data_IF_451518459930
#
_entry.id   IF_451518459930
#
_cell.length_a   1.000
_cell.length_b   1.000
_cell.length_c   1.000
_cell.angle_alpha   90.00
_cell.angle_beta   90.00
_cell.angle_gamma   90.00
#
_symmetry.space_group_name_H-M   'P 1'
#
loop_
_entity.id
_entity.type
_entity.pdbx_description
1 polymer ?
#
# COMPACT_ATOMS: atom_id res chain seq x y z
N UNK A 1 -2.66 1.06 19.13
CA UNK A 1 -3.45 1.00 18.47
C UNK A 1 -4.93 1.17 19.30
N UNK A 2 -5.92 1.54 18.70
CA UNK A 2 -7.45 1.08 19.27
C UNK A 2 -7.45 -0.53 19.67
N UNK A 3 -8.58 -0.52 20.55
CA UNK A 3 -9.05 -1.72 20.77
C UNK A 3 -9.93 -2.68 19.07
N UNK A 4 -10.58 -1.75 18.49
CA UNK A 4 -10.93 -2.10 17.31
C UNK A 4 -9.75 -1.90 16.09
N UNK A 5 -8.77 -1.97 16.34
CA UNK A 5 -7.79 -1.94 15.27
C UNK A 5 -7.40 -2.84 14.50
N UNK A 6 -7.97 -4.11 15.52
CA UNK A 6 -7.74 -5.96 14.84
C UNK A 6 -8.81 -6.22 13.91
N UNK A 7 -10.08 -4.46 13.73
CA UNK A 7 -11.39 -5.07 12.23
C UNK A 7 -10.41 -4.25 11.13
N UNK A 8 -9.29 -4.14 11.29
CA UNK A 8 -8.51 -3.66 9.96
C UNK A 8 -7.32 -4.38 9.34
N UNK A 9 -6.64 -4.60 10.73
CA UNK A 9 -5.10 -4.95 10.28
C UNK A 9 -4.82 -6.38 11.17
N UNK A 10 -4.93 -6.93 10.25
CA UNK A 10 -4.28 -8.74 10.51
C UNK A 10 -3.68 -8.55 11.75
N UNK A 11 -3.13 -9.73 12.45
CA UNK A 11 -2.17 -10.14 13.52
C UNK A 11 -0.99 -10.21 13.83
N UNK A 12 -0.52 -10.53 12.24
CA UNK A 12 0.89 -10.51 12.17
C UNK A 12 1.74 -8.70 11.74
N UNK A 13 0.56 -8.10 11.36
CA UNK A 13 1.03 -6.66 11.13
C UNK A 13 1.11 -5.94 12.37
N UNK A 14 -0.30 -5.90 13.28
CA UNK A 14 -0.32 -5.79 14.52
C UNK A 14 0.91 -5.71 15.17
N UNK A 15 1.06 -7.26 15.62
CA UNK A 15 2.56 -7.51 16.17
C UNK A 15 3.71 -6.72 15.51
N UNK A 16 4.26 -6.68 14.39
CA UNK A 16 5.19 -6.15 13.66
C UNK A 16 5.42 -4.66 13.89
N UNK A 17 4.43 -4.15 14.38
CA UNK A 17 4.33 -2.43 14.40
C UNK A 17 3.66 -2.38 16.55
N UNK A 18 4.00 -2.81 17.06
CA UNK A 18 3.38 -2.67 18.64
C UNK A 18 4.34 -2.46 19.19
N UNK A 19 4.38 -1.76 20.67
CA UNK A 19 4.99 -1.42 21.39
C UNK A 19 6.57 -2.17 21.94
N UNK A 20 6.19 -3.46 21.91
CA UNK A 20 7.22 -5.10 22.23
C UNK A 20 7.55 -4.66 20.86
N UNK A 21 7.29 -4.78 19.61
CA UNK A 21 8.18 -4.78 18.48
C UNK A 21 8.98 -3.43 18.27
N UNK A 22 9.21 -2.32 18.56
CA UNK A 22 9.53 -1.07 19.03
C UNK A 22 10.45 -1.05 19.90
N UNK A 23 10.57 -1.45 21.26
CA UNK A 23 10.77 -2.14 21.93
C UNK A 23 12.18 -2.82 21.66
N UNK A 24 12.00 -4.24 21.25
CA UNK A 24 12.83 -5.42 21.09
C UNK A 24 13.66 -4.59 19.56
N UNK A 25 13.15 -3.58 18.52
CA UNK A 25 13.99 -3.06 18.15
C UNK A 25 15.12 -2.18 18.16
N UNK A 26 14.81 -0.97 19.51
CA UNK A 26 15.31 -0.23 20.52
C UNK A 26 16.68 -1.06 20.91
N UNK A 27 16.20 -2.46 21.38
CA UNK A 27 17.37 -3.74 22.19
C UNK A 27 18.07 -3.68 20.94
N UNK A 28 17.61 -4.33 20.27
CA UNK A 28 18.50 -5.24 18.89
C UNK A 28 19.77 -3.95 18.84
N UNK A 29 18.98 -2.42 18.02
CA UNK A 29 20.28 -1.69 18.02
C UNK A 29 20.94 -1.45 19.30
N UNK A 30 21.05 -1.23 20.54
CA UNK A 30 21.85 -1.21 22.19
C UNK A 30 22.80 -2.46 21.53
N UNK A 31 22.28 -3.80 21.94
CA UNK A 31 23.07 -4.83 21.54
C UNK A 31 23.94 -4.60 20.81
N UNK A 32 23.59 -4.51 19.16
CA UNK A 32 24.46 -4.36 17.66
C UNK A 32 25.85 -3.22 18.36
N UNK A 33 25.30 -2.13 18.41
CA UNK A 33 26.01 -0.45 19.17
C UNK A 33 27.34 -1.97 19.89
N UNK A 34 26.81 -2.37 20.95
CA UNK A 34 27.75 -2.85 21.76
C UNK A 34 28.91 -4.01 21.18
N UNK A 35 28.20 -4.91 20.15
CA UNK A 35 29.48 -5.49 19.44
C UNK A 35 29.74 -5.17 18.70
N UNK A 36 29.70 -3.97 17.58
CA UNK A 36 30.14 -3.16 16.71
C UNK A 36 31.57 -2.37 17.56
N UNK A 37 31.23 -1.76 18.70
CA UNK A 37 32.16 -1.28 19.63
C UNK A 37 33.26 -2.36 19.94
N UNK A 38 32.93 -3.36 20.32
CA UNK A 38 33.65 -4.64 20.57
C UNK A 38 34.46 -5.27 19.62
N UNK A 39 34.47 -4.93 18.43
CA UNK A 39 34.90 -5.22 17.04
C UNK A 39 35.99 -4.45 16.95
N UNK A 40 35.91 -3.12 17.27
CA UNK A 40 37.12 -2.54 16.89
C UNK A 40 37.54 -1.89 18.15
N UNK A 41 37.19 -2.80 19.47
CA UNK A 41 38.21 -2.64 20.93
C UNK A 41 37.78 -1.24 21.84
N UNK A 42 36.46 -0.51 21.60
CA UNK A 42 35.72 0.76 22.48
C UNK A 42 35.14 -0.04 23.45
N UNK A 43 34.33 -1.55 23.03
CA UNK A 43 33.98 -1.68 24.10
C UNK A 43 34.92 -2.98 24.62
N UNK A 44 34.82 -3.68 25.90
CA UNK A 44 35.32 -5.33 26.00
C UNK A 44 34.30 -6.30 25.80
N UNK A 45 35.04 -7.16 24.87
CA UNK A 45 34.22 -8.24 24.25
C UNK A 45 32.72 -8.87 25.41
N UNK A 46 33.62 -9.28 26.72
CA UNK A 46 32.76 -9.56 28.01
C UNK A 46 31.08 -8.75 27.86
N UNK A 47 31.82 -7.32 28.06
CA UNK A 47 30.73 -6.06 28.23
C UNK A 47 30.22 -6.35 26.96
N UNK A 48 30.05 -6.36 25.97
CA UNK A 48 29.41 -6.77 24.68
C UNK A 48 28.65 -7.69 24.75
N UNK A 49 28.99 -9.23 25.04
CA UNK A 49 28.39 -10.35 25.45
C UNK A 49 27.29 -10.30 26.40
N UNK A 50 27.30 -9.22 27.76
CA UNK A 50 27.00 -9.41 28.82
C UNK A 50 25.61 -8.51 28.34
N UNK A 51 25.86 -7.39 27.69
CA UNK A 51 24.48 -6.34 27.30
C UNK A 51 24.01 -6.81 26.15
N UNK A 52 24.25 -8.38 25.37
CA UNK A 52 23.27 -8.62 24.28
C UNK A 52 22.60 -9.81 25.19
N UNK A 53 22.85 -10.28 26.34
CA UNK A 53 21.85 -11.21 26.89
C UNK A 53 20.87 -10.76 27.42
N UNK A 54 21.21 -9.38 27.67
CA UNK A 54 19.36 -8.50 28.52
C UNK A 54 19.13 -7.17 27.56
N UNK A 55 19.38 -7.87 26.42
CA UNK A 55 18.85 -6.81 25.11
C UNK A 55 17.44 -7.45 24.90
N UNK A 56 16.73 -8.01 25.76
CA UNK A 56 15.41 -8.91 25.17
C UNK A 56 14.30 -8.15 25.51
N UNK A 57 13.26 -7.71 24.80
CA UNK A 57 12.25 -6.68 25.53
C UNK A 57 11.27 -7.69 26.20
N UNK A 58 11.50 -8.96 26.54
CA UNK A 58 10.31 -9.81 27.42
C UNK A 58 11.04 -9.55 29.12
N UNK A 59 12.15 -8.82 29.42
CA UNK A 59 13.06 -8.51 30.47
C UNK A 59 12.15 -7.01 30.69
N UNK A 60 11.53 -6.10 30.25
CA UNK A 60 11.29 -4.53 30.40
C UNK A 60 9.79 -4.27 30.49
N UNK A 61 9.01 -3.54 31.27
CA UNK A 61 7.66 -3.18 30.87
C UNK A 61 7.66 -2.34 29.73
N UNK A 62 7.27 -1.66 29.02
CA UNK A 62 6.78 -0.97 27.76
C UNK A 62 6.33 0.14 28.26
N UNK A 63 5.31 -0.09 28.88
CA UNK A 63 3.98 0.99 29.80
C UNK A 63 4.93 1.99 30.46
N UNK A 64 6.07 1.23 31.87
CA UNK A 64 6.51 1.56 32.26
C UNK A 64 7.61 3.03 31.90
N UNK A 65 8.35 1.93 30.75
CA UNK A 65 9.43 3.20 29.93
C UNK A 65 8.59 4.14 29.31
N UNK A 66 7.02 3.53 28.85
CA UNK A 66 6.41 4.83 28.01
C UNK A 66 6.06 6.09 28.82
N UNK A 67 5.95 5.56 30.24
CA UNK A 67 5.74 6.36 31.35
C UNK A 67 6.33 7.43 32.19
N UNK A 68 7.84 6.89 31.95
CA UNK A 68 8.79 7.54 32.33
C UNK A 68 9.46 8.15 31.39
N UNK A 69 9.27 7.95 30.10
CA UNK A 69 9.88 8.58 28.71
C UNK A 69 9.02 10.11 28.88
N UNK A 70 7.75 9.82 29.03
CA UNK A 70 7.27 11.59 29.35
C UNK A 70 7.71 12.59 29.62
N UNK A 71 8.88 11.94 30.97
CA UNK A 71 9.51 13.69 31.34
C UNK A 71 10.31 14.12 30.82
N UNK A 72 11.02 12.77 30.06
CA UNK A 72 11.89 13.59 28.93
C UNK A 72 12.23 13.51 27.68
N UNK A 73 10.84 13.22 27.71
CA UNK A 73 10.14 13.04 25.67
C UNK A 73 10.77 12.54 25.04
N UNK A 74 11.14 10.92 25.37
CA UNK A 74 11.27 9.86 24.42
C UNK A 74 11.34 8.58 25.50
N UNK A 75 11.83 7.35 24.61
CA UNK A 75 11.78 5.97 25.54
C UNK A 75 13.13 5.11 26.07
N UNK A 76 14.03 6.19 25.07
CA UNK A 76 15.51 5.57 25.52
C UNK A 76 16.10 5.85 26.66
N UNK A 77 16.43 7.16 27.26
CA UNK A 77 16.66 7.21 28.75
C UNK A 77 15.84 6.35 29.50
N UNK A 78 15.14 6.26 30.27
CA UNK A 78 15.00 5.12 30.97
C UNK A 78 14.87 3.71 30.41
N UNK A 79 14.89 3.44 29.01
CA UNK A 79 14.99 2.01 28.76
C UNK A 79 16.99 1.95 28.95
N UNK A 80 17.75 2.98 28.69
CA UNK A 80 19.22 2.78 28.90
C UNK A 80 19.37 2.44 30.46
N UNK A 81 18.86 3.40 31.33
CA UNK A 81 18.76 3.10 32.76
C UNK A 81 18.34 1.86 33.09
N UNK A 82 17.13 1.05 32.92
CA UNK A 82 17.09 -0.29 32.44
C UNK A 82 18.10 -1.37 32.39
N UNK A 83 18.30 -0.56 31.09
CA UNK A 83 19.60 -1.32 30.70
C UNK A 83 20.32 -2.43 31.74
N UNK A 84 21.24 -1.17 32.13
CA UNK A 84 21.96 -0.56 32.43
C UNK A 84 21.96 -1.53 34.26
N UNK A 85 21.00 -1.01 34.78
CA UNK A 85 20.43 -1.85 35.80
C UNK A 85 20.77 -3.66 36.03
N UNK A 86 20.10 -4.11 34.61
CA UNK A 86 20.04 -5.69 34.57
C UNK A 86 21.47 -6.13 33.75
N UNK A 87 22.67 -5.22 33.44
CA UNK A 87 23.99 -5.50 33.14
C UNK A 87 24.19 -5.67 34.83
N UNK A 88 24.13 -5.09 35.52
CA UNK A 88 24.68 -4.81 36.73
C UNK A 88 26.29 -4.39 37.34
N UNK A 89 27.11 -4.47 36.66
CA UNK A 89 28.63 -4.99 37.04
C UNK A 89 29.56 -3.48 36.43
N UNK A 90 30.66 -3.61 35.74
CA UNK A 90 31.22 -2.51 35.30
C UNK A 90 31.16 -2.26 33.96
N UNK A 91 30.14 -3.18 32.99
CA UNK A 91 30.07 -3.75 31.88
C UNK A 91 28.69 -2.56 31.44
N UNK A 92 27.74 -1.98 32.86
CA UNK A 92 27.16 -0.87 32.14
C UNK A 92 27.61 0.25 31.77
N UNK A 93 28.75 0.74 32.13
CA UNK A 93 29.84 1.88 32.15
C UNK A 93 29.55 1.72 30.08
N UNK A 94 29.42 1.06 29.54
CA UNK A 94 29.55 0.53 28.26
C UNK A 94 27.86 0.59 27.35
N UNK A 95 27.02 0.68 28.29
CA UNK A 95 25.73 0.76 27.26
C UNK A 95 25.33 1.96 27.06
N UNK A 96 24.97 1.67 25.66
CA UNK A 96 24.54 3.33 24.78
C UNK A 96 25.93 4.03 23.94
N UNK A 97 27.19 3.38 24.53
CA UNK A 97 28.34 4.16 24.38
C UNK A 97 28.39 5.06 22.64
N UNK A 98 28.56 6.67 23.25
CA UNK A 98 28.61 7.00 21.70
C UNK A 98 27.63 7.30 21.02
N UNK A 99 26.27 6.83 21.18
CA UNK A 99 25.00 7.42 20.71
C UNK A 99 24.29 8.29 21.48
N UNK A 100 23.16 8.96 20.97
CA UNK A 100 22.24 9.54 21.41
C UNK A 100 20.43 8.93 21.69
N UNK A 101 19.76 9.03 22.08
CA UNK A 101 18.81 8.82 22.09
C UNK A 101 17.77 8.50 20.34
N UNK A 102 17.92 9.57 19.56
CA UNK A 102 17.40 9.53 18.09
C UNK A 102 18.16 8.48 17.06
N UNK A 103 19.48 8.14 17.43
CA UNK A 103 20.21 7.14 16.56
C UNK A 103 19.72 5.51 17.47
N UNK A 104 19.05 5.53 18.64
CA UNK A 104 18.06 4.16 18.82
C UNK A 104 16.92 3.91 18.25
N UNK A 105 16.08 4.96 18.44
CA UNK A 105 14.59 5.33 17.92
C UNK A 105 14.85 5.43 16.20
N UNK A 106 15.24 5.90 15.88
CA UNK A 106 15.51 5.92 14.08
C UNK A 106 15.98 4.45 13.69
N UNK A 107 16.88 3.65 14.13
CA UNK A 107 17.59 2.33 13.94
C UNK A 107 16.16 1.33 14.32
N UNK A 108 15.38 0.95 15.28
CA UNK A 108 14.54 0.70 15.71
C UNK A 108 13.16 1.09 14.80
N UNK A 109 13.17 2.33 14.47
CA UNK A 109 11.92 2.66 13.26
C UNK A 109 12.22 1.65 11.82
N UNK A 110 13.24 1.81 11.54
CA UNK A 110 13.58 0.96 10.17
C UNK A 110 13.94 -0.73 10.32
N UNK A 111 13.88 -0.66 11.26
CA UNK A 111 13.87 -2.50 11.47
C UNK A 111 12.49 -2.92 11.79
N UNK A 112 11.62 -2.50 12.39
CA UNK A 112 10.51 -1.65 12.48
C UNK A 112 9.37 -2.15 10.95
N UNK A 113 10.46 -1.31 10.43
CA UNK A 113 10.05 -0.81 8.76
C UNK A 113 9.98 -2.53 8.03
N UNK A 114 11.21 -2.51 8.08
CA UNK A 114 11.66 -4.07 7.18
C UNK A 114 10.72 -4.62 7.66
N UNK A 115 10.39 -5.14 9.12
CA UNK A 115 9.63 -6.14 9.58
C UNK A 115 8.31 -6.58 8.71
N UNK A 116 7.52 -5.38 8.74
CA UNK A 116 6.11 -4.60 8.36
C UNK A 116 6.06 -4.66 7.22
N UNK A 117 7.23 -4.01 6.25
CA UNK A 117 6.98 -3.99 4.80
C UNK A 117 7.09 -5.83 4.16
N UNK A 118 7.64 -6.41 4.83
CA UNK A 118 8.37 -8.01 4.23
C UNK A 118 6.35 -8.58 3.96
N UNK A 119 5.74 -7.99 5.62
CA UNK A 119 4.43 -8.40 5.54
C UNK A 119 3.45 -7.80 4.16
N UNK A 120 4.09 -6.22 3.97
CA UNK A 120 2.81 -5.76 3.47
C UNK A 120 3.19 -6.47 1.79
N UNK A 121 4.24 -6.70 1.70
CA UNK A 121 4.75 -7.18 0.32
C UNK A 121 4.08 -8.40 0.07
N UNK A 122 4.41 -9.57 0.99
CA UNK A 122 3.67 -10.53 0.57
C UNK A 122 1.89 -10.57 0.08
N UNK A 123 1.70 -9.75 1.21
CA UNK A 123 -0.26 -9.00 0.95
C UNK A 123 -0.04 -8.74 -0.62
N UNK A 124 0.86 -7.79 -1.08
CA UNK A 124 0.98 -7.10 -2.67
C UNK A 124 0.56 -8.47 -3.23
N UNK A 125 1.81 -8.93 -2.81
CA UNK A 125 2.08 -10.20 -3.97
C UNK A 125 0.44 -10.95 -4.12
N UNK A 126 -0.26 -11.33 -2.91
CA UNK A 126 -1.35 -12.04 -2.87
C UNK A 126 -2.49 -11.25 -3.47
N UNK A 127 -2.44 -10.15 -3.61
CA UNK A 127 -3.64 -8.98 -3.91
C UNK A 127 -3.15 -8.92 -5.54
N UNK A 128 -1.85 -9.12 -5.99
CA UNK A 128 -1.44 -9.36 -7.48
C UNK A 128 -1.53 -10.45 -8.34
N UNK A 129 -1.62 -11.71 -7.15
CA UNK A 129 -2.23 -12.74 -8.05
C UNK A 129 -3.75 -12.82 -7.73
N UNK A 130 -4.69 -12.47 -7.42
CA UNK A 130 -6.14 -11.70 -7.42
C UNK A 130 -5.89 -11.58 -8.36
N UNK A 131 -5.79 -10.34 -8.85
CA UNK A 131 -6.12 -9.71 -9.83
C UNK A 131 -5.72 -9.81 -11.42
N UNK A 132 -4.40 -11.01 -11.28
CA UNK A 132 -4.26 -11.62 -12.13
C UNK A 132 -5.09 -13.17 -12.66
N UNK A 133 -5.53 -13.57 -12.04
CA UNK A 133 -6.71 -14.38 -11.99
C UNK A 133 -7.76 -13.81 -12.44
N UNK A 134 -8.43 -13.10 -12.23
CA UNK A 134 -9.54 -12.09 -12.46
C UNK A 134 -9.18 -12.11 -14.21
N UNK A 135 -8.13 -10.94 -14.27
CA UNK A 135 -8.01 -10.34 -15.61
C UNK A 135 -7.65 -11.74 -16.52
N UNK A 136 -7.07 -12.61 -16.34
CA UNK A 136 -7.12 -14.33 -17.18
C UNK A 136 -8.61 -14.39 -17.44
N UNK A 137 -9.27 -15.16 -16.15
CA UNK A 137 -11.09 -15.79 -16.34
C UNK A 137 -12.05 -14.77 -17.00
N UNK A 138 -11.72 -13.62 -17.32
CA UNK A 138 -12.36 -12.33 -17.44
C UNK A 138 -12.11 -11.74 -18.98
N UNK A 139 -10.63 -12.41 -19.70
CA UNK A 139 -10.36 -11.47 -20.42
C UNK A 139 -11.51 -11.09 -21.55
N UNK A 140 -12.15 -11.62 -22.07
CA UNK A 140 -13.32 -11.41 -23.13
C UNK A 140 -14.32 -11.41 -22.11
N UNK A 141 -14.95 -11.01 -21.11
CA UNK A 141 -16.24 -10.61 -20.76
C UNK A 141 -17.04 -9.40 -21.10
N UNK A 142 -17.54 -8.91 -21.73
CA UNK A 142 -17.81 -7.53 -21.81
C UNK A 142 -18.79 -6.67 -20.98
N UNK A 143 -18.61 -5.82 -20.62
CA UNK A 143 -19.33 -5.05 -19.53
C UNK A 143 -19.04 -3.39 -20.04
N UNK A 144 -20.36 -2.70 -19.45
CA UNK A 144 -20.00 -1.63 -19.51
C UNK A 144 -18.81 -0.91 -18.93
N UNK A 145 -17.91 0.18 -19.73
CA UNK A 145 -17.38 1.48 -18.85
C UNK A 145 -18.17 2.31 -18.66
N UNK A 146 -17.62 3.00 -16.64
CA UNK A 146 -18.16 3.98 -16.34
C UNK A 146 -17.29 4.64 -16.00
N UNK A 147 -17.70 6.04 -17.04
CA UNK A 147 -16.97 7.33 -16.56
C UNK A 147 -17.71 8.30 -15.56
N UNK A 148 -17.01 8.96 -15.09
CA UNK A 148 -17.89 9.82 -13.93
C UNK A 148 -19.42 9.42 -13.51
N UNK A 149 -19.41 7.48 -13.29
CA UNK A 149 -20.47 7.12 -12.51
C UNK A 149 -21.23 6.69 -13.92
N UNK A 150 -21.40 7.38 -14.84
CA UNK A 150 -22.38 7.34 -16.33
C UNK A 150 -21.49 6.10 -17.29
N UNK A 151 -22.59 5.16 -17.92
CA UNK A 151 -22.11 4.14 -18.85
C UNK A 151 -21.57 4.99 -20.07
N UNK A 152 -20.74 4.36 -20.26
CA UNK A 152 -19.94 5.05 -21.48
C UNK A 152 -20.12 3.57 -22.79
N UNK A 153 -18.34 3.17 -23.44
CA UNK A 153 -18.41 2.79 -24.59
C UNK A 153 -18.38 0.81 -23.90
N UNK A 154 -18.34 -0.40 -24.50
CA UNK A 154 -18.00 -1.32 -24.14
C UNK A 154 -16.53 -1.60 -23.76
N UNK A 155 -16.31 -2.27 -22.51
CA UNK A 155 -15.08 -2.46 -22.19
C UNK A 155 -15.26 -4.16 -21.93
N UNK A 156 -14.10 -4.47 -21.37
CA UNK A 156 -13.88 -6.14 -20.36
C UNK A 156 -13.65 -5.95 -19.22
N UNK A 157 -14.29 -6.91 -18.39
CA UNK A 157 -13.54 -6.72 -16.55
C UNK A 157 -12.48 -7.64 -16.61
N UNK A 158 -12.37 -8.26 -17.73
CA UNK A 158 -10.62 -8.61 -17.69
C UNK A 158 -9.66 -7.66 -17.82
N UNK A 159 -9.78 -6.79 -18.79
CA UNK A 159 -9.46 -5.20 -18.84
C UNK A 159 -9.24 -4.36 -17.51
N UNK A 160 -10.41 -4.55 -16.69
CA UNK A 160 -10.96 -3.40 -15.54
C UNK A 160 -9.78 -4.58 -14.54
N UNK A 161 -9.88 -5.64 -13.88
CA UNK A 161 -8.88 -6.45 -13.20
C UNK A 161 -7.15 -6.28 -13.83
N UNK A 162 -6.92 -6.19 -14.94
CA UNK A 162 -5.41 -6.18 -15.89
C UNK A 162 -4.90 -4.46 -15.45
N UNK A 163 -5.71 -3.65 -15.67
CA UNK A 163 -5.85 -2.36 -14.79
C UNK A 163 -5.40 -2.41 -13.24
N UNK A 164 -6.38 -2.91 -12.78
CA UNK A 164 -5.86 -2.95 -10.90
C UNK A 164 -4.54 -4.12 -10.86
N UNK A 165 -3.97 -4.91 -11.95
CA UNK A 165 -3.25 -5.71 -12.07
C UNK A 165 -1.24 -4.91 -11.58
N UNK A 166 -1.67 -3.77 -12.63
CA UNK A 166 -1.09 -3.30 -13.34
C UNK A 166 -0.37 -1.96 -11.99
N UNK A 167 -1.55 -1.63 -11.58
CA UNK A 167 -1.47 -0.71 -10.37
C UNK A 167 -0.78 -1.30 -9.02
N UNK A 168 -1.15 -2.69 -8.78
CA UNK A 168 -0.65 -3.26 -7.71
C UNK A 168 0.79 -3.53 -7.81
N UNK A 169 1.96 -3.60 -9.18
CA UNK A 169 2.88 -4.44 -9.60
C UNK A 169 3.31 -3.05 -9.20
N UNK A 170 2.79 -1.79 -9.87
CA UNK A 170 3.64 -0.64 -9.63
C UNK A 170 4.27 -0.41 -8.26
N UNK A 171 2.97 -0.44 -7.34
CA UNK A 171 3.22 -0.17 -5.84
C UNK A 171 4.32 -0.75 -5.50
N UNK A 172 4.17 -2.55 -5.62
CA UNK A 172 4.92 -3.09 -4.83
C UNK A 172 6.62 -2.83 -5.44
N UNK A 173 6.90 -2.48 -6.81
CA UNK A 173 8.07 -1.88 -7.01
C UNK A 173 8.52 -0.98 -6.39
N UNK A 174 7.53 -0.04 -6.08
CA UNK A 174 8.23 0.94 -5.18
C UNK A 174 8.67 0.73 -3.52
N UNK A 175 7.89 -0.57 -3.32
CA UNK A 175 7.71 -0.51 -2.14
C UNK A 175 8.84 -1.75 -1.58
N UNK A 176 9.21 -2.71 -2.78
CA UNK A 176 10.69 -3.32 -2.39
C UNK A 176 11.65 -2.08 -2.23
N UNK A 177 11.52 -1.27 -3.50
CA UNK A 177 13.35 -0.43 -3.51
C UNK A 177 13.37 0.01 -2.46
N UNK A 178 12.01 0.76 -1.65
CA UNK A 178 12.10 1.41 -0.57
C UNK A 178 13.06 0.22 0.57
N UNK A 179 12.46 -0.89 0.30
CA UNK A 179 12.79 -2.13 1.87
C UNK A 179 14.60 -2.00 1.51
N UNK A 180 14.58 -2.20 0.22
CA UNK A 180 15.92 -2.96 -0.42
C UNK A 180 16.99 -1.69 -0.26
N UNK A 181 16.19 -0.59 -0.39
CA UNK A 181 18.02 0.92 -0.55
C UNK A 181 17.57 1.40 0.17
N UNK A 182 17.03 1.78 1.38
CA UNK A 182 16.23 3.37 1.82
C UNK A 182 16.38 2.55 3.56
N UNK A 183 16.51 1.60 4.21
CA UNK A 183 15.80 1.20 5.05
C UNK A 183 17.66 0.98 5.57
N UNK A 184 18.03 2.36 6.33
CA UNK A 184 19.68 2.33 7.08
C UNK A 184 19.16 2.21 8.69
N UNK A 185 20.36 2.05 9.20
CA UNK A 185 21.06 2.29 10.31
C UNK A 185 20.92 3.84 10.64
N UNK A 186 21.06 4.40 12.18
CA UNK A 186 21.32 5.23 12.20
C UNK A 186 22.16 5.54 13.44
N UNK A 187 23.49 6.40 12.73
CA UNK A 187 24.63 6.71 14.43
C UNK A 187 24.84 7.82 14.28
N UNK A 188 24.95 8.62 15.08
CA UNK A 188 25.62 10.10 14.56
C UNK A 188 25.94 10.42 16.52
N UNK A 189 25.56 10.05 17.19
CA UNK A 189 25.78 10.53 18.57
C UNK A 189 25.20 12.03 18.82
N UNK A 190 25.56 12.81 19.42
CA UNK A 190 25.22 13.76 19.90
C UNK A 190 24.39 14.81 18.86
N UNK A 191 25.61 15.25 17.77
CA UNK A 191 25.13 16.03 17.13
C UNK A 191 25.48 15.59 15.54
N UNK A 192 25.60 14.26 15.43
CA UNK A 192 25.78 13.89 13.51
C UNK A 192 27.32 13.54 13.56
N UNK A 193 28.35 14.12 14.77
CA UNK A 193 29.81 13.83 14.57
C UNK A 193 30.41 13.02 14.46
N UNK A 194 30.02 11.82 15.58
CA UNK A 194 30.32 10.86 16.33
C UNK A 194 31.58 10.77 17.36
N UNK A 195 31.58 12.01 17.62
CA UNK A 195 32.88 12.69 18.44
C UNK A 195 33.56 11.42 19.29
N UNK A 196 32.65 11.18 20.16
CA UNK A 196 32.67 9.94 21.16
C UNK A 196 33.18 8.85 20.88
N UNK A 197 33.25 8.54 19.93
CA UNK A 197 33.59 7.14 18.87
C UNK A 197 35.04 7.09 18.70
N UNK A 198 35.45 8.69 18.63
CA UNK A 198 36.86 8.80 17.72
C UNK A 198 37.26 8.43 16.52
N UNK A 199 38.49 7.90 16.53
CA UNK A 199 38.72 7.47 14.87
C UNK A 199 37.98 6.07 14.30
N UNK A 200 37.47 5.41 15.61
CA UNK A 200 36.80 4.15 15.16
C UNK A 200 35.36 4.54 14.64
N UNK A 201 35.21 5.62 15.04
CA UNK A 201 33.58 6.09 14.24
C UNK A 201 33.45 5.21 13.36
N UNK A 202 33.33 5.21 12.06
CA UNK A 202 33.02 4.87 10.98
C UNK A 202 32.97 3.53 10.72
N UNK A 203 33.91 2.61 11.43
CA UNK A 203 33.96 1.57 11.29
C UNK A 203 32.68 1.10 12.25
N UNK A 204 32.83 1.84 13.36
CA UNK A 204 31.30 1.25 14.28
C UNK A 204 30.29 1.56 13.25
N UNK A 205 29.77 2.48 12.64
CA UNK A 205 28.82 2.51 11.87
C UNK A 205 28.26 1.35 11.14
N UNK A 206 29.66 1.11 10.06
CA UNK A 206 29.88 0.06 9.08
C UNK A 206 28.82 -1.10 9.58
N UNK A 207 29.94 -1.50 11.03
CA UNK A 207 29.56 -2.71 11.62
C UNK A 207 28.35 -2.92 12.41
N UNK A 208 27.66 -1.71 13.00
CA UNK A 208 26.36 -1.67 13.26
C UNK A 208 25.55 -1.91 12.62
N UNK A 209 25.80 -1.30 11.20
CA UNK A 209 24.55 -1.34 9.81
C UNK A 209 24.68 -2.97 9.39
N UNK A 210 25.63 -3.76 9.21
CA UNK A 210 26.28 -4.65 9.22
C UNK A 210 25.33 -5.78 10.10
N UNK A 211 25.84 -5.47 11.27
CA UNK A 211 24.93 -6.58 12.34
C UNK A 211 23.39 -6.62 12.24
N UNK A 212 22.66 -5.41 12.27
CA UNK A 212 21.62 -5.32 11.78
C UNK A 212 20.98 -5.28 10.29
N UNK A 213 21.69 -5.87 9.41
CA UNK A 213 20.96 -5.75 8.02
C UNK A 213 20.51 -4.81 7.52
N UNK A 214 21.18 -3.71 7.85
CA UNK A 214 20.47 -2.19 6.95
C UNK A 214 21.61 -2.13 6.69
N UNK A 215 21.12 -0.85 5.73
CA UNK A 215 22.08 0.32 4.54
C UNK A 215 22.90 1.01 5.67
N UNK A 216 24.50 0.70 5.05
CA UNK A 216 25.34 2.16 5.83
C UNK A 216 25.14 3.42 5.14
N UNK A 217 24.45 4.20 6.42
CA UNK A 217 24.03 5.54 5.52
C UNK A 217 25.51 6.56 5.28
N UNK A 218 25.11 7.12 4.05
CA UNK A 218 26.45 8.29 3.55
C UNK A 218 26.93 9.25 4.87
N UNK A 219 25.81 9.46 5.86
CA UNK A 219 25.81 10.29 7.00
C UNK A 219 24.92 9.87 7.70
N UNK A 220 25.02 10.33 9.10
CA UNK A 220 23.83 10.82 9.84
C UNK A 220 22.95 11.30 9.71
N UNK A 221 21.33 10.63 9.69
CA UNK A 221 20.57 11.43 8.94
C UNK A 221 19.26 12.03 10.27
N UNK A 222 19.89 12.69 11.25
CA UNK A 222 18.52 12.57 12.47
C UNK A 222 18.01 14.03 11.93
N UNK A 223 18.36 15.06 10.96
CA UNK A 223 17.18 16.02 10.28
C UNK A 223 16.89 15.87 9.19
N UNK A 224 17.62 14.52 8.32
CA UNK A 224 17.31 14.71 6.68
C UNK A 224 16.46 13.37 7.08
N UNK A 225 15.15 13.63 6.36
CA UNK A 225 13.77 12.52 6.24
C UNK A 225 13.44 11.73 5.15
N UNK A 226 13.98 12.01 4.11
CA UNK A 226 13.59 11.66 2.49
C UNK A 226 13.62 10.03 2.95
N UNK A 227 13.97 9.47 3.88
CA UNK A 227 13.76 7.98 3.75
C UNK A 227 12.35 7.64 4.58
N UNK A 228 12.28 8.68 5.92
CA UNK A 228 10.46 7.94 6.26
C UNK A 228 9.45 8.82 5.10
N UNK A 229 9.70 10.11 4.32
CA UNK A 229 8.98 10.18 3.76
C UNK A 229 8.43 9.25 2.23
N UNK A 230 9.70 8.62 1.80
CA UNK A 230 9.97 7.71 0.80
C UNK A 230 9.31 6.69 1.58
N UNK A 231 9.46 6.15 2.36
CA UNK A 231 8.35 4.64 2.93
C UNK A 231 7.19 5.10 2.96
N UNK A 232 6.68 6.18 3.91
CA UNK A 232 5.24 6.71 3.77
C UNK A 232 4.81 6.89 2.54
N UNK A 233 4.88 7.47 1.25
CA UNK A 233 4.41 7.52 0.12
C UNK A 233 4.70 5.93 -0.57
N UNK A 234 5.54 5.03 -0.71
CA UNK A 234 5.29 4.14 -1.04
C UNK A 234 4.39 3.13 -0.24
N UNK A 235 4.03 3.22 0.98
CA UNK A 235 2.85 2.30 1.75
C UNK A 235 1.62 2.97 1.05
N UNK A 236 1.50 4.29 1.07
CA UNK A 236 0.51 5.09 0.73
C UNK A 236 -0.15 4.69 -0.91
N UNK A 237 0.98 4.59 -1.71
CA UNK A 237 0.98 3.79 -2.94
C UNK A 237 0.49 2.80 -2.90
N UNK A 238 0.81 1.34 -2.18
CA UNK A 238 0.00 0.44 -1.85
C UNK A 238 -1.02 0.35 -1.72
N UNK A 239 -2.10 1.28 -0.31
CA UNK A 239 -3.02 1.29 0.05
C UNK A 239 -3.84 2.09 -1.02
N UNK A 240 -3.45 3.37 -1.89
CA UNK A 240 -4.45 3.83 -2.92
C UNK A 240 -4.50 2.66 -4.12
N UNK A 241 -3.67 1.33 -4.32
CA UNK A 241 -3.81 0.53 -5.13
C UNK A 241 -5.29 -0.31 -4.53
N UNK A 242 -5.05 -1.22 -3.48
CA UNK A 242 -6.05 -1.66 -2.94
C UNK A 242 -6.88 -0.70 -2.85
N UNK A 243 -7.01 0.52 -2.39
CA UNK A 243 -8.43 1.17 -2.22
C UNK A 243 -9.54 1.33 -3.35
N UNK A 244 -8.31 1.33 -4.68
CA UNK A 244 -9.07 1.34 -6.11
C UNK A 244 -10.22 0.54 -6.13
N UNK A 245 -9.20 -0.67 -6.07
CA UNK A 245 -9.93 -2.13 -6.22
C UNK A 245 -11.01 -2.15 -5.60
N UNK A 246 -11.10 -1.81 -4.08
CA UNK A 246 -12.32 -1.91 -3.24
C UNK A 246 -13.27 -1.32 -3.40
N UNK A 247 -12.85 0.37 -3.98
CA UNK A 247 -14.13 1.51 -4.48
C UNK A 247 -14.51 0.57 -5.62
N UNK A 248 -14.04 0.04 -6.76
CA UNK A 248 -14.48 -0.67 -8.03
C UNK A 248 -15.77 -1.83 -7.95
N UNK A 249 -15.20 -2.79 -6.39
CA UNK A 249 -15.64 -3.74 -6.57
C UNK A 249 -17.54 -2.83 -5.64
N UNK A 250 -17.43 -1.89 -4.91
CA UNK A 250 -18.41 -1.59 -3.64
C UNK A 250 -19.28 -1.52 -4.84
N UNK A 251 -18.73 -0.24 -5.90
CA UNK A 251 -19.53 0.35 -7.11
C UNK A 251 -20.10 -0.85 -7.88
N UNK A 252 -19.32 -1.86 -8.09
CA UNK A 252 -20.22 -3.04 -9.04
C UNK A 252 -21.32 -3.83 -7.96
N UNK A 253 -20.79 -4.15 -7.16
CA UNK A 253 -21.66 -4.83 -5.97
C UNK A 253 -23.03 -3.78 -5.65
N UNK A 254 -23.26 -2.93 -6.22
CA UNK A 254 -24.54 -1.79 -5.84
C UNK A 254 -25.40 -3.05 -6.04
N UNK A 255 -26.77 -2.71 -5.81
CA UNK A 255 -28.10 -3.56 -5.81
C UNK A 255 -28.42 -2.86 -7.45
N UNK A 256 -28.42 -2.04 -8.05
CA UNK A 256 -28.45 -1.22 -8.89
C UNK A 256 -27.70 -1.82 -10.20
N UNK A 257 -26.62 -2.45 -9.74
CA UNK A 257 -25.39 -2.64 -10.47
C UNK A 257 -25.36 -4.10 -10.52
N UNK A 258 -25.22 -4.98 -9.41
CA UNK A 258 -24.67 -6.07 -9.53
C UNK A 258 -24.05 -7.18 -10.09
N UNK A 259 -23.20 -6.36 -10.64
CA UNK A 259 -21.86 -7.33 -11.47
C UNK A 259 -21.19 -8.03 -11.06
N UNK A 260 -20.52 -7.67 -9.62
CA UNK A 260 -20.04 -8.73 -8.49
C UNK A 260 -20.73 -8.99 -7.41
N UNK A 261 -20.28 -10.23 -6.62
CA UNK A 261 -20.63 -10.41 -4.82
C UNK A 261 -19.69 -10.69 -4.19
N UNK A 262 -19.04 -10.16 -2.46
CA UNK A 262 -18.15 -10.56 -2.21
C UNK A 262 -19.14 -12.17 -1.52
N UNK A 263 -18.48 -13.34 -2.29
CA UNK A 263 -19.27 -14.37 -1.62
C UNK A 263 -19.38 -14.11 0.63
N UNK A 264 -18.42 -13.83 0.40
CA UNK A 264 -17.78 -14.45 2.51
C UNK A 264 -18.64 -12.89 3.12
N UNK A 265 -19.05 -12.25 2.13
CA UNK A 265 -19.62 -10.62 2.40
C UNK A 265 -20.26 -11.10 4.11
N UNK A 266 -20.56 -9.68 4.72
CA UNK A 266 -20.97 -9.46 5.92
C UNK A 266 -22.60 -9.69 5.69
N UNK A 267 -23.60 -10.44 6.48
CA UNK A 267 -24.98 -10.32 6.57
C UNK A 267 -25.63 -9.53 7.48
N UNK A 268 -26.38 -9.22 6.77
CA UNK A 268 -27.57 -8.27 7.63
C UNK A 268 -28.35 -8.78 8.60
N UNK A 269 -28.05 -8.49 10.01
CA UNK A 269 -28.82 -9.26 10.81
C UNK A 269 -30.42 -8.58 10.67
N UNK A 270 -30.74 -7.64 10.07
CA UNK A 270 -31.80 -7.77 9.35
C UNK A 270 -32.38 -7.88 8.24
N UNK A 271 -31.44 -7.90 7.29
CA UNK A 271 -32.23 -7.91 6.12
C UNK A 271 -31.21 -9.36 5.23
N UNK A 272 -32.24 -10.47 4.74
CA UNK A 272 -31.54 -11.77 4.89
C UNK A 272 -30.79 -11.82 3.01
N UNK A 273 -31.98 -10.84 2.50
CA UNK A 273 -30.76 -10.82 1.23
C UNK A 273 -29.62 -9.32 0.89
N UNK A 274 -29.40 -9.17 1.64
CA UNK A 274 -28.51 -7.90 1.65
C UNK A 274 -26.92 -8.61 1.95
N UNK A 275 -26.32 -8.33 0.51
CA UNK A 275 -24.67 -8.99 0.74
C UNK A 275 -23.74 -7.70 0.89
N UNK A 276 -23.48 -7.49 2.17
CA UNK A 276 -22.36 -5.79 1.96
C UNK A 276 -20.93 -6.56 1.56
N UNK A 277 -20.36 -5.48 0.71
CA UNK A 277 -18.63 -5.80 0.30
C UNK A 277 -17.85 -5.23 1.47
N UNK A 278 -18.01 -5.80 2.42
CA UNK A 278 -17.48 -5.51 3.82
C UNK A 278 -15.80 -5.65 3.66
N UNK A 279 -15.66 -6.70 3.01
CA UNK A 279 -13.42 -6.25 2.73
C UNK A 279 -13.77 -5.35 1.66
N UNK A 280 -13.79 -5.35 1.27
CA UNK A 280 -13.82 -4.30 -0.18
C UNK A 280 -14.48 -2.79 0.89
N UNK A 281 -15.06 -2.03 1.36
CA UNK A 281 -15.20 -1.42 2.16
C UNK A 281 -13.73 -1.23 3.45
N UNK A 282 -13.54 -2.51 4.29
CA UNK A 282 -12.18 -2.13 5.01
C UNK A 282 -11.28 -1.68 4.16
N UNK A 283 -10.67 -2.02 2.90
CA UNK A 283 -9.98 -1.39 2.40
C UNK A 283 -9.94 -0.40 2.01
N UNK A 284 -10.90 0.15 1.37
CA UNK A 284 -10.81 1.50 1.45
C UNK A 284 -11.34 2.34 2.76
N UNK A 285 -11.44 1.79 3.96
CA UNK A 285 -10.95 2.71 5.00
C UNK A 285 -9.68 2.83 5.73
N UNK A 286 -9.12 1.42 5.25
CA UNK A 286 -7.87 1.83 5.66
C UNK A 286 -6.87 2.83 4.81
N UNK A 287 -7.07 2.39 3.78
CA UNK A 287 -6.14 3.66 2.91
C UNK A 287 -6.61 4.89 3.38
N UNK A 288 -7.66 5.38 3.60
CA UNK A 288 -7.70 6.62 4.26
C UNK A 288 -6.77 6.93 5.31
N UNK A 289 -6.87 5.70 6.62
CA UNK A 289 -6.17 5.69 7.39
C UNK A 289 -4.51 5.65 7.20
N UNK A 290 -4.08 5.38 6.68
CA UNK A 290 -2.67 4.87 5.61
C UNK A 290 -1.84 6.69 4.90
N UNK A 291 -3.35 6.57 4.47
CA UNK A 291 -2.76 8.15 3.74
C UNK A 291 -2.65 9.63 4.54
N UNK A 292 -3.67 9.63 6.03
CA UNK A 292 -3.66 10.61 7.31
C UNK A 292 -1.98 10.56 7.55
N UNK A 293 -1.63 9.10 7.83
CA UNK A 293 -0.16 8.98 8.79
C UNK A 293 1.14 9.07 7.23
N UNK A 294 0.99 8.53 6.35
CA UNK A 294 1.69 8.91 5.52
C UNK A 294 2.17 10.51 5.23
N UNK A 295 0.89 11.53 5.10
CA UNK A 295 0.81 12.94 5.09
C UNK A 295 1.55 13.33 6.24
N UNK A 296 1.59 12.78 7.47
CA UNK A 296 2.78 13.13 8.60
C UNK A 296 3.93 13.31 7.95
N UNK A 297 4.64 11.74 7.91
CA UNK A 297 5.68 11.18 7.37
C UNK A 297 6.21 12.54 6.23
N UNK A 298 5.19 13.01 4.95
CA UNK A 298 5.57 13.58 4.04
C UNK A 298 5.70 14.76 4.75
N UNK A 299 5.23 15.33 5.54
CA UNK A 299 4.92 17.14 6.33
C UNK A 299 6.58 16.93 7.00
N UNK A 300 6.96 16.41 7.83
CA UNK A 300 7.96 16.23 8.45
C UNK A 300 9.63 16.43 7.45
N UNK A 301 9.73 16.91 6.52
CA UNK A 301 10.71 16.66 5.86
C UNK A 301 11.94 18.36 6.65
N UNK A 302 11.36 18.70 6.64
CA UNK A 302 12.15 19.71 6.93
C UNK A 302 12.30 19.96 8.68
N UNK A 303 13.26 19.50 8.77
CA UNK A 303 13.57 19.53 10.56
C UNK A 303 15.09 20.69 10.41
N UNK A 304 14.33 20.94 11.92
CA UNK A 304 15.76 22.42 12.49
C UNK A 304 16.70 22.13 12.75
N UNK A 305 17.80 22.51 12.48
CA UNK A 305 19.27 22.30 12.79
C UNK A 305 19.43 20.46 12.63
N UNK A 306 20.05 20.32 13.82
CA UNK A 306 20.75 18.83 13.71
C UNK A 306 19.58 18.13 14.82
N UNK A 307 18.48 18.62 15.28
CA UNK A 307 17.57 17.96 15.93
C UNK A 307 16.40 18.58 16.07
N UNK A 308 15.19 18.19 15.32
CA UNK A 308 13.98 18.53 15.79
C UNK A 308 13.26 19.10 17.03
N UNK A 309 12.36 20.16 16.43
CA UNK A 309 11.67 20.58 17.63
C UNK A 309 9.80 20.23 17.41
N UNK A 310 9.83 18.74 17.84
CA UNK A 310 8.89 18.01 17.67
C UNK A 310 8.32 17.54 16.39
N UNK A 311 8.96 17.68 14.90
CA UNK A 311 8.92 16.60 14.01
C UNK A 311 9.25 15.19 14.36
N UNK A 312 10.48 15.33 14.81
CA UNK A 312 10.56 13.74 15.41
C UNK A 312 9.85 12.83 16.15
N UNK A 313 8.83 13.48 17.09
CA UNK A 313 7.98 13.01 17.92
C UNK A 313 6.86 12.75 16.76
N UNK A 314 6.10 13.39 16.19
CA UNK A 314 4.93 13.03 15.58
C UNK A 314 5.14 11.99 14.24
N UNK A 315 6.51 11.29 13.87
CA UNK A 315 6.89 10.39 12.97
C UNK A 315 6.49 8.98 13.32
N UNK A 316 6.58 9.02 14.66
CA UNK A 316 6.73 7.56 15.66
C UNK A 316 5.29 6.76 15.62
N UNK A 317 4.04 7.51 15.89
CA UNK A 317 2.93 7.31 15.81
C UNK A 317 2.21 6.80 14.11
N UNK A 318 2.68 7.59 13.77
CA UNK A 318 2.12 7.82 12.06
C UNK A 318 3.27 7.16 11.58
N UNK A 319 4.32 6.42 11.51
CA UNK A 319 4.98 5.16 11.10
C UNK A 319 4.06 4.24 11.29
N UNK A 320 3.84 3.59 12.11
CA UNK A 320 3.07 2.67 13.08
C UNK A 320 1.84 2.48 12.23
N UNK A 321 1.54 3.49 12.09
CA UNK A 321 0.01 3.80 11.72
C UNK A 321 -0.18 3.36 9.97
N UNK A 322 1.17 4.14 9.57
CA UNK A 322 1.53 3.69 7.86
C UNK A 322 1.26 2.45 7.25
N UNK A 323 2.48 2.05 8.27
CA UNK A 323 2.58 0.34 8.24
C UNK A 323 1.19 -0.70 8.48
N UNK A 324 0.10 -0.72 9.33
CA UNK A 324 -0.33 -1.01 9.68
C UNK A 324 -1.74 -1.24 8.78
N UNK A 325 -1.65 0.01 8.23
CA UNK A 325 -3.15 0.87 7.73
C UNK A 325 -2.68 0.44 5.97
N UNK A 326 -1.36 0.42 5.60
CA UNK A 326 -1.19 0.58 4.46
C UNK A 326 -1.19 -1.52 4.15
N UNK A 327 -0.67 -2.12 5.04
CA UNK A 327 -1.46 -3.70 5.42
C UNK A 327 -2.38 -4.19 5.35
N UNK A 328 -3.41 -3.52 6.42
CA UNK A 328 -4.26 -3.61 6.38
C UNK A 328 -5.22 -3.48 5.20
N UNK A 329 -5.12 -1.91 4.13
CA UNK A 329 -5.84 -1.89 2.89
C UNK A 329 -5.43 -2.58 2.01
N UNK A 330 -4.17 -3.34 1.75
CA UNK A 330 -3.56 -4.98 0.96
C UNK A 330 -4.28 -6.13 1.20
N UNK A 331 -4.18 -6.42 2.58
CA UNK A 331 -4.82 -7.70 2.88
C UNK A 331 -6.27 -7.90 2.55
N UNK A 332 -7.20 -6.74 3.21
CA UNK A 332 -8.81 -6.69 2.99
C UNK A 332 -9.09 -6.62 1.37
N UNK A 333 -8.25 -6.09 0.76
CA UNK A 333 -8.27 -6.29 -1.04
C UNK A 333 -8.33 -7.39 -1.70
N UNK A 334 -7.21 -8.18 -1.11
CA UNK A 334 -6.71 -9.07 -1.38
C UNK A 334 -7.72 -10.71 -1.21
N UNK A 335 -8.03 -10.18 -0.03
CA UNK A 335 -9.40 -11.08 0.79
C UNK A 335 -10.60 -10.82 -0.11
N UNK A 336 -10.53 -9.89 -0.55
CA UNK A 336 -12.10 -9.31 -1.30
C UNK A 336 -12.16 -9.91 -3.13
N UNK A 337 -10.87 -9.87 -3.19
CA UNK A 337 -10.63 -10.73 -4.49
C UNK A 337 -10.97 -12.28 -4.43
N UNK A 338 -10.50 -12.84 -3.18
CA UNK A 338 -10.11 -14.52 -3.09
C UNK A 338 -11.66 -15.17 -2.99
N UNK A 339 -12.75 -14.50 -2.71
CA UNK A 339 -14.09 -14.85 -2.95
C UNK A 339 -15.18 -14.14 -3.88
N UNK A 340 -14.58 -13.00 -4.22
CA UNK A 340 -15.36 -12.14 -5.87
C UNK A 340 -16.16 -13.17 -6.66
N UNK A 341 -17.35 -13.26 -6.70
CA UNK A 341 -18.08 -13.76 -7.66
C UNK A 341 -18.10 -12.43 -8.68
N UNK A 342 -18.01 -13.42 -9.97
CA UNK A 342 -18.20 -12.07 -11.12
C UNK A 342 -19.62 -12.78 -12.13
N UNK A 343 -20.51 -11.31 -11.93
CA UNK A 343 -22.03 -12.16 -12.80
C UNK A 343 -21.93 -11.63 -13.90
N UNK A 344 -21.23 -12.14 -14.90
CA UNK A 344 -20.96 -12.13 -16.42
C UNK A 344 -22.28 -12.04 -17.15
N UNK A 345 -23.46 -12.63 -17.02
CA UNK A 345 -25.00 -12.62 -17.25
C UNK A 345 -25.56 -11.11 -17.02
N UNK A 346 -25.08 -10.53 -15.47
CA UNK A 346 -25.09 -9.29 -15.38
C UNK A 346 -24.75 -8.30 -15.46
N UNK A 347 -23.11 -8.18 -16.15
CA UNK A 347 -22.50 -7.46 -16.51
C UNK A 347 -23.11 -7.45 -18.47
N UNK A 348 -23.68 -8.14 -18.54
CA UNK A 348 -24.26 -8.07 -20.89
C UNK A 348 -25.28 -7.55 -20.03
N UNK A 349 -26.71 -7.85 -19.33
CA UNK A 349 -27.83 -7.17 -18.94
C UNK A 349 -27.67 -5.65 -18.95
N UNK A 350 -26.67 -5.17 -18.27
CA UNK A 350 -26.55 -3.92 -17.70
C UNK A 350 -26.03 -3.05 -19.30
N UNK A 351 -25.34 -4.03 -19.93
CA UNK A 351 -24.64 -3.84 -21.10
C UNK A 351 -25.92 -3.38 -22.12
N UNK A 352 -26.87 -4.40 -22.36
CA UNK A 352 -27.85 -4.34 -23.73
C UNK A 352 -29.03 -3.78 -22.86
N UNK A 353 -29.43 -3.19 -21.65
CA UNK A 353 -30.35 -2.28 -20.78
C UNK A 353 -30.17 -0.95 -21.49
N UNK A 354 -28.73 -0.35 -21.92
CA UNK A 354 -28.45 1.08 -22.53
C UNK A 354 -29.24 1.05 -23.76
N UNK A 355 -29.88 0.00 -24.81
CA UNK A 355 -30.69 0.03 -25.67
C UNK A 355 -30.15 0.09 -26.90
N UNK A 356 -28.45 0.49 -26.43
CA UNK A 356 -27.76 0.15 -27.67
C UNK A 356 -26.69 1.85 -27.57
N UNK A 357 -26.68 2.48 -26.72
CA UNK A 357 -26.61 3.69 -26.44
C UNK A 357 -25.28 3.53 -26.24
N UNK A 358 -24.42 2.54 -25.81
CA UNK A 358 -23.18 2.24 -25.69
C UNK A 358 -22.01 2.13 -27.39
N UNK A 359 -23.07 2.10 -27.91
CA UNK A 359 -22.06 1.50 -29.67
C UNK A 359 -22.54 3.08 -30.18
N UNK A 360 -22.87 3.98 -29.51
CA UNK A 360 -23.08 5.33 -30.33
C UNK A 360 -21.67 5.93 -30.99
N UNK A 361 -20.95 5.79 -30.43
CA UNK A 361 -19.49 5.94 -31.05
C UNK A 361 -19.09 5.27 -31.96
N UNK A 362 -19.21 3.88 -31.81
CA UNK A 362 -18.89 3.22 -33.27
C UNK A 362 -19.55 3.29 -34.44
N UNK A 363 -21.13 3.72 -34.35
CA UNK A 363 -21.83 4.48 -35.31
C UNK A 363 -21.51 5.62 -35.93
N UNK A 364 -21.16 6.52 -35.23
CA UNK A 364 -20.59 7.99 -35.66
C UNK A 364 -19.52 7.78 -36.50
N UNK A 365 -18.61 6.81 -35.93
CA UNK A 365 -17.52 6.30 -36.93
C UNK A 365 -17.64 5.25 -37.76
N UNK A 366 -18.32 4.51 -38.13
CA UNK A 366 -18.70 3.88 -39.36
C UNK A 366 -19.64 4.81 -40.39
N UNK A 367 -20.23 6.28 -39.76
CA UNK A 367 -21.04 7.10 -40.66
C UNK A 367 -19.82 7.90 -41.15
N UNK A 368 -18.54 8.04 -40.87
CA UNK A 368 -18.24 8.91 -40.72
C UNK A 368 -17.00 9.68 -42.26
N UNK A 369 -16.77 8.27 -43.20
CA UNK A 369 -16.90 7.99 -44.21
C UNK A 369 -17.42 9.09 -44.82
N UNK A 370 -19.07 8.75 -45.26
CA UNK A 370 -19.88 8.40 -45.85
C UNK A 370 -20.90 10.47 -45.53
N UNK A 371 -20.57 11.09 -44.07
CA UNK A 371 -21.39 12.31 -43.97
C UNK A 371 -19.93 12.87 -43.76
N UNK A 372 -18.94 12.99 -43.06
CA UNK A 372 -17.93 13.56 -42.11
C UNK A 372 -18.22 13.30 -41.03
N UNK A 373 -17.15 14.25 -40.21
CA UNK A 373 -17.14 13.61 -38.81
C UNK A 373 -18.27 14.31 -37.98
N UNK A 374 -19.13 15.64 -38.03
CA UNK A 374 -19.76 16.56 -37.91
C UNK A 374 -20.76 15.81 -37.94
N UNK A 375 -21.50 15.90 -39.28
CA UNK A 375 -22.76 15.45 -39.83
C UNK A 375 -23.33 13.79 -38.95
N UNK A 376 -22.20 12.79 -39.20
CA UNK A 376 -22.10 11.74 -38.22
C UNK A 376 -22.38 11.73 -37.37
N UNK A 377 -21.76 12.55 -36.53
CA UNK A 377 -22.40 12.79 -35.01
C UNK A 377 -23.48 13.51 -34.49
N UNK A 378 -24.04 14.39 -35.26
CA UNK A 378 -25.55 15.09 -35.23
C UNK A 378 -26.51 14.09 -35.50
N UNK A 379 -26.39 13.40 -36.73
CA UNK A 379 -27.29 11.98 -36.95
C UNK A 379 -27.15 11.33 -35.54
N UNK A 380 -26.26 10.74 -35.01
CA UNK A 380 -26.52 9.52 -33.78
C UNK A 380 -26.69 10.28 -32.53
N UNK A 381 -26.73 11.62 -32.70
CA UNK A 381 -27.05 12.74 -31.76
C UNK A 381 -28.66 13.20 -31.33
N UNK A 382 -29.41 12.89 -32.61
CA UNK A 382 -30.86 12.82 -32.49
C UNK A 382 -31.01 11.40 -32.62
N UNK A 383 -30.27 10.48 -33.12
CA UNK A 383 -31.50 9.50 -32.99
C UNK A 383 -31.27 9.18 -31.43
N UNK A 384 -29.94 9.11 -30.73
CA UNK A 384 -29.78 8.96 -29.11
C UNK A 384 -31.25 9.78 -28.00
N UNK A 385 -31.67 10.78 -28.48
CA UNK A 385 -32.95 11.62 -27.69
C UNK A 385 -34.27 10.69 -28.20
N UNK A 386 -34.39 9.84 -29.45
CA UNK A 386 -35.35 8.72 -29.45
C UNK A 386 -35.96 7.88 -28.30
N UNK A 387 -37.11 7.79 -28.42
CA UNK A 387 -37.49 6.21 -28.08
C UNK A 387 -37.05 5.21 -27.95
N UNK A 388 -36.77 5.04 -29.07
CA UNK A 388 -35.79 3.59 -29.99
C UNK A 388 -34.22 4.37 -30.24
N UNK A 389 -33.27 4.68 -29.81
CA UNK A 389 -31.98 4.40 -30.86
C UNK A 389 -32.26 3.81 -31.62
N UNK A 390 -32.42 2.00 -31.80
CA UNK A 390 -31.95 1.53 -33.10
C UNK A 390 -33.36 1.99 -34.23
N UNK A 391 -34.01 2.01 -33.84
CA UNK A 391 -35.12 2.38 -34.87
C UNK A 391 -35.12 4.01 -35.60
N UNK A 392 -34.93 4.78 -34.77
CA UNK A 392 -34.58 6.25 -35.32
C UNK A 392 -33.33 5.97 -36.19
N UNK A 393 -32.14 5.11 -36.35
CA UNK A 393 -31.15 4.90 -37.01
C UNK A 393 -31.29 4.33 -38.38
N UNK A 394 -32.78 3.75 -38.10
CA UNK A 394 -32.72 2.64 -39.64
C UNK A 394 -34.36 3.31 -40.39
N UNK A 395 -34.12 4.65 -39.57
CA UNK A 395 -35.54 5.58 -40.44
C UNK A 395 -34.90 7.00 -40.71
N UNK A 396 -33.67 6.80 -40.45
CA UNK A 396 -32.98 8.28 -40.92
C UNK A 396 -32.44 7.59 -42.30
N UNK A 397 -32.73 8.16 -43.42
CA UNK A 397 -32.18 8.33 -44.87
C UNK A 397 -30.64 8.76 -44.98
N UNK A 398 -30.19 9.85 -44.25
CA UNK A 398 -28.74 9.87 -43.68
C UNK A 398 -27.77 8.98 -42.70
N UNK A 399 -28.66 8.48 -42.21
CA UNK A 399 -28.18 6.72 -41.84
C UNK A 399 -27.65 5.85 -43.16
N UNK A 400 -28.34 5.77 -43.63
CA UNK A 400 -28.81 4.55 -45.17
C UNK A 400 -27.85 3.54 -44.16
N UNK A 401 -28.41 2.87 -43.18
CA UNK A 401 -28.17 1.22 -42.74
C UNK A 401 -29.23 0.86 -42.76
N UNK A 402 -28.33 -0.63 -43.53
CA UNK A 402 -29.57 -1.73 -43.44
C UNK A 402 -30.04 -2.54 -41.89
N UNK A 403 -30.61 -2.98 -41.59
CA UNK A 403 -31.16 -3.42 -40.58
C UNK A 403 -29.71 -4.41 -39.58
N UNK A 404 -29.44 -5.09 -41.06
CA UNK A 404 -28.39 -6.39 -40.60
C UNK A 404 -26.68 -5.54 -40.13
N UNK A 405 -26.46 -4.28 -40.71
CA UNK A 405 -25.25 -3.45 -40.57
C UNK A 405 -25.55 -2.79 -39.20
N UNK A 406 -26.54 -2.68 -39.15
CA UNK A 406 -26.92 -1.34 -37.38
C UNK A 406 -26.94 -2.53 -36.91
N UNK A 407 -27.20 -4.24 -36.98
CA UNK A 407 -27.38 -5.18 -35.72
C UNK A 407 -25.71 -5.58 -35.56
N UNK A 408 -25.19 -5.72 -36.46
CA UNK A 408 -23.42 -5.89 -36.74
C UNK A 408 -23.20 -4.00 -35.63
N UNK A 409 -23.22 -3.34 -35.95
CA UNK A 409 -22.69 -1.80 -35.01
C UNK A 409 -22.98 -1.95 -33.87
N UNK A 410 -24.57 -2.21 -33.31
CA UNK A 410 -24.92 -2.53 -32.13
C UNK A 410 -24.10 -3.72 -30.88
N UNK A 411 -23.89 -4.38 -31.52
CA UNK A 411 -23.21 -5.76 -31.02
C UNK A 411 -21.83 -5.15 -30.32
N UNK A 412 -22.29 -4.94 -29.15
CA UNK A 412 -20.79 -4.50 -27.89
C UNK A 412 -19.55 -5.41 -28.01
N UNK A 413 -19.56 -6.64 -28.63
CA UNK A 413 -18.39 -7.61 -28.78
C UNK A 413 -17.41 -7.24 -29.63
N UNK A 414 -18.42 -6.61 -30.82
CA UNK A 414 -17.47 -6.03 -31.96
C UNK A 414 -16.46 -4.94 -31.61
N UNK A 415 -16.95 -4.38 -30.53
CA UNK A 415 -16.28 -2.83 -29.89
C UNK A 415 -15.52 -2.44 -28.96
N UNK A 416 -14.77 -3.66 -28.84
CA UNK A 416 -13.63 -3.85 -27.09
C UNK A 416 -12.08 -3.45 -27.81
N UNK A 417 -11.78 -3.27 -29.03
CA UNK A 417 -10.73 -2.52 -29.23
C UNK A 417 -9.27 -3.44 -29.26
N UNK A 418 -8.53 -3.15 -28.38
CA UNK A 418 -7.43 -3.92 -27.54
C UNK A 418 -7.27 -4.51 -26.59
N UNK A 419 -8.35 -4.94 -25.82
CA UNK A 419 -8.80 -5.02 -24.52
C UNK A 419 -8.04 -6.03 -24.46
N UNK A 420 -8.37 -6.97 -25.14
CA UNK A 420 -7.70 -8.51 -24.86
C UNK A 420 -5.86 -8.49 -25.46
N UNK A 421 -4.89 -7.78 -26.14
CA UNK A 421 -3.94 -7.72 -26.08
C UNK A 421 -3.48 -6.99 -24.96
N UNK A 422 -4.14 -6.17 -24.64
CA UNK A 422 -3.92 -5.07 -23.32
C UNK A 422 -3.95 -5.95 -22.30
N UNK A 423 -4.79 -6.92 -21.72
CA UNK A 423 -4.89 -7.95 -20.86
C UNK A 423 -3.37 -8.60 -21.10
N UNK A 424 -3.21 -9.58 -22.01
CA UNK A 424 -2.06 -10.29 -22.42
C UNK A 424 -1.28 -9.59 -22.24
N UNK A 425 -0.78 -8.18 -21.93
CA UNK A 425 0.30 -7.37 -21.36
C UNK A 425 0.55 -7.10 -19.96
N UNK A 426 -0.39 -6.78 -19.51
CA UNK A 426 -0.21 -7.11 -17.83
C UNK A 426 -0.46 -8.27 -17.23
N UNK A 427 -0.59 -9.53 -17.93
CA UNK A 427 -0.15 -10.76 -17.49
C UNK A 427 1.33 -11.30 -17.69
N UNK A 428 1.67 -10.64 -19.09
CA UNK A 428 3.03 -10.87 -19.05
C UNK A 428 3.68 -10.23 -18.34
N UNK A 429 4.06 -9.05 -17.73
CA UNK A 429 4.55 -7.85 -17.22
C UNK A 429 4.81 -9.02 -15.56
N UNK A 430 3.56 -9.53 -15.00
CA UNK A 430 3.23 -10.17 -14.08
C UNK A 430 3.84 -11.37 -13.80
N UNK A 431 3.84 -12.37 -14.83
CA UNK A 431 4.91 -12.80 -15.09
C UNK A 431 6.43 -12.86 -15.01
N UNK A 432 6.96 -11.89 -15.74
CA UNK A 432 7.71 -11.38 -15.64
C UNK A 432 8.28 -11.43 -14.24
N UNK A 433 7.96 -10.60 -13.19
CA UNK A 433 8.11 -9.98 -12.26
C UNK A 433 8.22 -11.27 -10.87
N UNK A 434 7.71 -12.22 -11.45
CA UNK A 434 7.66 -14.11 -10.50
C UNK A 434 9.18 -14.58 -11.02
N UNK A 435 9.96 -13.85 -11.88
CA UNK A 435 10.69 -14.88 -12.40
C UNK A 435 12.17 -14.32 -11.70
#
# INVERSE_FOLDING_TARGET
MTPFSAIFVPEELREAVSDRAWLQGMLDAEGALARAGAAVGLVPKDAAARIGEVCRAELYDTAHLADDGRAVGNPVEPLVRELREAVGDDSADYVHAGATSQDIVDTAAMLVSRRAVALVLAEVDRLASGCAALARAHRSTPMTARTLLQQAVPTTFGLKAAGWLVSVLEARERLAAVRDDRLAAQLGGAAGTLAALGDEALEVVRLYAEELGLAEPVLPWHTNRQRLAELGAALNGSAGAAAKIGSDIVLLAQSEVGEVVEASGGRSSTMPQKRNPVRSTLAVACARLANAHAGILLGELAHEHERAVGGWHAEWEALSGALAFAGGAVAAAADALTDLEVDAARMRANLDASGGLVAAERIAFALTPRLGRSQAHDVVAEAAGAESFRDALLADPQAGLTADELDDLLDATGYLGAAEVLVDRALGRYEGVRK
#
